data_IF_959814471257
#
_entry.id   IF_959814471257
#
_cell.length_a   1.000
_cell.length_b   1.000
_cell.length_c   1.000
_cell.angle_alpha   90.00
_cell.angle_beta   90.00
_cell.angle_gamma   90.00
#
_symmetry.space_group_name_H-M   'P 1'
#
loop_
_entity.id
_entity.type
_entity.pdbx_description
1 polymer ?
#
# COMPACT_ATOMS: atom_id res chain seq x y z
N UNK A 1 5.65 12.59 60.15
CA UNK A 1 4.82 12.32 58.86
C UNK A 1 4.82 12.91 57.49
N UNK A 2 5.30 12.20 57.12
CA UNK A 2 6.22 12.49 55.60
C UNK A 2 5.30 11.94 54.65
N UNK A 3 4.74 12.85 53.70
CA UNK A 3 3.62 12.59 52.71
C UNK A 3 4.23 11.78 51.20
N UNK A 4 3.99 10.24 51.18
CA UNK A 4 3.95 9.94 49.78
C UNK A 4 4.11 10.54 48.67
N UNK A 5 4.53 11.02 47.86
CA UNK A 5 4.40 11.57 46.44
C UNK A 5 4.81 10.26 45.63
N UNK A 6 3.94 9.68 45.37
CA UNK A 6 3.50 8.57 44.11
C UNK A 6 4.02 9.42 42.71
N UNK A 7 4.32 10.10 41.97
CA UNK A 7 4.58 10.60 40.85
C UNK A 7 4.99 9.12 39.93
N UNK A 8 3.95 8.76 39.54
CA UNK A 8 3.67 7.94 38.26
C UNK A 8 3.52 8.88 37.56
N UNK A 9 4.81 9.22 36.61
CA UNK A 9 4.78 9.70 35.31
C UNK A 9 4.38 8.85 34.04
N UNK A 10 3.07 8.85 33.78
CA UNK A 10 2.17 7.68 32.80
C UNK A 10 3.65 7.67 31.59
N UNK A 11 3.49 6.60 31.63
CA UNK A 11 3.70 5.34 30.24
C UNK A 11 4.40 6.09 29.21
N UNK A 12 5.44 5.44 28.53
CA UNK A 12 6.10 6.13 27.51
C UNK A 12 5.21 6.32 25.88
N UNK A 13 5.59 7.56 25.43
CA UNK A 13 5.30 8.05 24.43
C UNK A 13 5.06 6.30 23.72
N UNK A 14 3.65 6.35 22.67
CA UNK A 14 3.71 5.51 21.70
C UNK A 14 3.84 5.95 20.04
N UNK A 15 4.66 5.67 19.76
CA UNK A 15 5.47 5.85 18.35
C UNK A 15 3.83 5.79 17.59
N UNK A 16 2.70 6.85 17.47
CA UNK A 16 1.56 6.97 17.06
C UNK A 16 1.94 7.63 15.63
N UNK A 17 1.90 6.93 14.40
CA UNK A 17 2.32 7.79 12.73
C UNK A 17 1.38 8.76 13.06
N UNK A 18 1.86 9.88 12.60
CA UNK A 18 1.56 11.15 12.50
C UNK A 18 0.01 10.98 11.57
N UNK A 19 0.08 10.13 10.56
CA UNK A 19 -1.15 9.96 9.87
C UNK A 19 -1.73 8.84 10.56
N UNK A 20 -3.21 9.01 10.60
CA UNK A 20 -4.55 8.64 10.67
C UNK A 20 -4.42 7.45 9.49
N UNK A 21 -5.56 6.21 10.07
CA UNK A 21 -6.09 5.20 8.93
C UNK A 21 -6.50 5.82 7.80
N UNK A 22 -6.23 5.59 6.13
CA UNK A 22 -6.79 6.35 4.99
C UNK A 22 -7.14 4.89 4.53
N UNK A 23 -8.62 5.29 3.69
CA UNK A 23 -8.98 4.83 2.22
C UNK A 23 -8.79 5.62 1.04
N UNK A 24 -8.47 4.69 -0.12
CA UNK A 24 -8.82 4.72 -1.23
C UNK A 24 -9.47 4.06 -2.82
N UNK A 25 -10.13 4.41 -2.73
CA UNK A 25 -11.71 4.11 -3.60
C UNK A 25 -11.73 4.09 -4.74
N UNK A 26 -12.50 3.81 -5.75
CA UNK A 26 -12.63 3.92 -6.89
C UNK A 26 -12.95 2.70 -8.18
N UNK A 27 -12.41 3.34 -9.22
CA UNK A 27 -12.61 2.33 -10.34
C UNK A 27 -11.70 2.41 -11.50
N UNK A 28 -11.28 1.34 -12.05
CA UNK A 28 -9.93 1.07 -12.65
C UNK A 28 -10.28 1.12 -14.41
N UNK A 29 -10.33 1.62 -14.96
CA UNK A 29 -10.77 1.66 -16.48
C UNK A 29 -9.74 1.59 -17.15
N UNK A 30 -10.31 1.57 -18.47
CA UNK A 30 -9.64 1.26 -19.70
C UNK A 30 -10.69 2.08 -20.85
N UNK A 31 -10.16 3.07 -21.50
CA UNK A 31 -10.74 3.52 -22.36
C UNK A 31 -12.18 3.71 -22.27
N UNK A 32 -12.37 4.14 -20.74
CA UNK A 32 -13.67 4.44 -19.95
C UNK A 32 -14.25 3.73 -19.54
N UNK A 33 -13.77 1.83 -19.63
CA UNK A 33 -14.86 0.99 -19.42
C UNK A 33 -13.85 0.36 -18.62
N UNK A 34 -14.34 0.15 -17.06
CA UNK A 34 -13.93 -0.82 -16.21
C UNK A 34 -13.33 -2.13 -16.37
N UNK A 35 -12.25 -2.46 -15.64
CA UNK A 35 -11.30 -3.62 -15.86
C UNK A 35 -11.01 -4.25 -14.62
N UNK A 36 -10.58 -5.39 -15.07
CA UNK A 36 -9.70 -6.10 -13.99
C UNK A 36 -8.14 -5.95 -13.46
N UNK A 37 -7.86 -6.20 -12.57
CA UNK A 37 -6.65 -6.15 -12.52
C UNK A 37 -6.45 -6.06 -10.96
N UNK A 38 -5.23 -5.96 -10.77
CA UNK A 38 -4.73 -6.08 -9.26
C UNK A 38 -3.83 -4.90 -8.69
N UNK A 39 -4.11 -4.20 -7.37
CA UNK A 39 -2.88 -2.67 -7.14
C UNK A 39 -2.83 -3.47 -5.92
N UNK A 40 -1.24 -3.25 -5.79
CA UNK A 40 -0.56 -2.88 -4.67
C UNK A 40 -0.66 -1.49 -4.50
N UNK A 41 -0.77 -1.18 -2.92
CA UNK A 41 -0.51 0.03 -2.24
C UNK A 41 0.70 0.07 -1.31
N UNK A 42 1.51 0.82 -1.90
CA UNK A 42 2.92 0.53 -0.74
C UNK A 42 2.91 1.82 -0.56
N UNK A 43 3.83 2.32 1.02
CA UNK A 43 4.72 3.71 1.47
C UNK A 43 6.19 3.16 0.65
N UNK A 44 6.34 3.98 -0.49
CA UNK A 44 8.25 4.15 -1.02
C UNK A 44 8.65 5.13 -0.17
N UNK A 45 9.18 4.76 1.11
CA UNK A 45 10.07 5.63 1.62
C UNK A 45 11.25 5.56 1.53
N UNK A 46 11.88 5.37 -0.17
CA UNK A 46 13.14 4.79 -0.15
C UNK A 46 13.68 3.02 0.72
N UNK A 47 14.28 2.41 0.07
CA UNK A 47 14.61 1.42 -0.16
C UNK A 47 14.49 0.54 1.25
N UNK A 48 14.53 1.06 1.92
CA UNK A 48 14.80 0.04 3.76
C UNK A 48 13.38 0.25 4.13
N UNK A 49 12.59 1.39 3.91
CA UNK A 49 11.43 1.47 4.73
C UNK A 49 10.25 1.17 3.80
N UNK A 50 10.30 0.85 2.54
CA UNK A 50 9.25 0.83 1.53
C UNK A 50 8.72 -0.58 1.66
N UNK A 51 6.90 -0.23 2.19
CA UNK A 51 6.21 -1.52 3.02
C UNK A 51 4.78 -1.31 2.20
N UNK A 52 4.45 -2.95 1.97
CA UNK A 52 3.16 -3.08 1.67
C UNK A 52 2.09 -2.67 2.58
N UNK A 53 1.07 -1.29 2.20
CA UNK A 53 -0.04 -0.87 3.09
C UNK A 53 -1.16 -2.30 2.78
N UNK A 54 -1.30 -2.82 1.53
CA UNK A 54 -2.39 -3.08 1.17
C UNK A 54 -2.18 -3.99 0.13
N UNK A 55 -2.70 -4.83 -0.67
CA UNK A 55 -3.22 -5.30 -1.66
C UNK A 55 -4.59 -5.86 -1.99
N UNK A 56 -5.29 -5.52 -2.82
CA UNK A 56 -6.47 -5.63 -3.97
C UNK A 56 -6.13 -5.95 -5.01
N UNK A 57 -7.06 -7.50 -5.34
CA UNK A 57 -7.73 -8.06 -6.66
C UNK A 57 -8.59 -7.10 -6.86
N UNK A 58 -8.90 -6.38 -8.32
CA UNK A 58 -9.92 -6.14 -8.92
C UNK A 58 -10.80 -6.98 -9.97
N UNK A 59 -11.69 -6.94 -9.81
CA UNK A 59 -12.84 -7.69 -10.69
C UNK A 59 -13.09 -7.15 -12.06
N UNK A 60 -13.94 -7.97 -12.14
CA UNK A 60 -14.56 -7.12 -13.63
C UNK A 60 -15.59 -5.94 -13.84
N UNK A 61 -15.76 -5.67 -12.63
CA UNK A 61 -16.91 -4.38 -12.46
C UNK A 61 -15.64 -3.14 -12.03
N UNK A 62 -14.26 -3.60 -11.84
CA UNK A 62 -13.20 -2.37 -12.01
C UNK A 62 -13.06 -1.87 -10.68
N UNK A 63 -14.09 -1.84 -9.65
CA UNK A 63 -14.27 -1.39 -8.75
C UNK A 63 -13.36 -1.87 -7.51
N UNK A 64 -12.72 -1.07 -6.91
CA UNK A 64 -11.66 -1.10 -5.77
C UNK A 64 -11.95 -0.17 -4.27
N UNK A 65 -11.56 -0.59 -3.18
CA UNK A 65 -11.25 0.14 -2.23
C UNK A 65 -9.58 -0.62 -1.63
N UNK A 66 -8.50 0.36 -1.07
CA UNK A 66 -7.60 0.00 -0.24
C UNK A 66 -7.63 0.47 1.44
N UNK A 67 -7.61 0.02 2.02
CA UNK A 67 -7.12 0.29 3.89
C UNK A 67 -5.44 1.00 3.84
N UNK A 68 -5.34 2.13 3.88
CA UNK A 68 -3.91 2.11 4.59
C UNK A 68 -3.79 2.35 5.89
N UNK A 69 -2.25 1.85 6.81
CA UNK A 69 -2.58 1.76 7.97
C UNK A 69 -0.52 2.33 7.97
N UNK A 70 -0.33 3.80 8.11
CA UNK A 70 1.03 4.03 7.58
C UNK A 70 1.42 3.60 8.86
N UNK A 71 2.54 2.97 9.11
CA UNK A 71 3.34 2.59 10.39
C UNK A 71 5.15 3.85 10.87
N UNK A 72 4.87 4.55 10.26
CA UNK A 72 6.19 5.39 10.86
C UNK A 72 5.32 7.03 10.32
N UNK A 73 6.48 8.20 10.39
CA UNK A 73 6.33 9.42 10.25
C UNK A 73 6.17 10.39 8.85
N UNK A 74 6.84 8.92 8.04
CA UNK A 74 6.74 9.61 6.53
C UNK A 74 5.75 8.76 5.59
N UNK A 75 5.33 9.61 4.59
CA UNK A 75 4.04 8.81 3.93
C UNK A 75 4.01 8.88 2.49
N UNK A 76 4.62 8.25 2.11
CA UNK A 76 4.77 8.31 -0.07
C UNK A 76 3.94 7.30 -0.38
N UNK A 77 2.62 7.67 -0.72
CA UNK A 77 1.71 6.27 -1.35
C UNK A 77 1.74 6.40 -2.22
N UNK A 78 2.10 4.83 -2.78
CA UNK A 78 2.25 4.81 -4.58
C UNK A 78 0.88 2.93 -4.79
N UNK A 79 0.29 3.43 -5.66
CA UNK A 79 -0.48 2.34 -6.13
C UNK A 79 0.05 1.59 -7.26
N UNK A 80 0.44 0.65 -7.63
CA UNK A 80 1.35 -0.18 -8.48
C UNK A 80 0.12 -1.01 -8.89
N UNK A 81 -0.51 -0.48 -10.34
CA UNK A 81 -1.40 -1.26 -10.53
C UNK A 81 -0.96 -2.55 -11.90
N UNK A 82 -1.36 -3.81 -11.73
CA UNK A 82 -1.13 -4.97 -12.68
C UNK A 82 -1.83 -5.18 -13.71
N UNK A 83 -2.04 -4.75 -14.39
CA UNK A 83 -3.51 -4.58 -16.08
C UNK A 83 -3.08 -4.99 -17.34
N UNK A 84 -3.96 -5.24 -17.98
CA UNK A 84 -3.73 -6.05 -19.67
C UNK A 84 -4.31 -5.19 -20.40
N UNK A 85 -4.83 -3.46 -19.79
CA UNK A 85 -5.25 -2.81 -20.90
C UNK A 85 -4.18 -2.28 -22.12
N UNK A 86 -3.39 -2.53 -21.82
CA UNK A 86 -2.46 -2.30 -23.14
C UNK A 86 -1.74 -3.47 -24.08
N UNK A 87 -2.25 -4.35 -24.15
CA UNK A 87 -2.32 -5.76 -24.98
C UNK A 87 -0.85 -6.14 -25.50
N UNK A 88 0.16 -5.93 -23.79
CA UNK A 88 1.53 -6.18 -24.67
C UNK A 88 1.91 -7.86 -25.07
N UNK A 89 2.56 -7.42 -25.61
CA UNK A 89 2.81 -8.73 -25.98
C UNK A 89 4.24 -9.23 -26.56
N UNK A 90 4.60 -11.03 -26.17
CA UNK A 90 5.80 -11.11 -26.15
C UNK A 90 6.62 -11.22 -27.21
N UNK A 91 7.14 -10.74 -28.49
CA UNK A 91 7.95 -10.31 -29.57
C UNK A 91 6.46 -11.09 -30.63
N UNK A 92 7.63 -11.10 -31.81
CA UNK A 92 6.71 -12.04 -32.88
C UNK A 92 6.41 -12.88 -32.91
N UNK A 93 4.87 -13.13 -32.60
CA UNK A 93 4.20 -14.81 -32.75
C UNK A 93 3.41 -15.25 -31.96
N UNK A 94 3.74 -15.05 -30.32
CA UNK A 94 3.02 -15.08 -29.13
C UNK A 94 1.48 -14.71 -28.91
N UNK A 95 0.39 -15.42 -29.04
CA UNK A 95 -0.40 -14.73 -28.65
C UNK A 95 -1.06 -14.27 -27.41
N UNK A 96 -0.30 -14.66 -26.46
CA UNK A 96 -0.10 -14.31 -25.14
C UNK A 96 -0.30 -12.93 -24.91
N UNK A 97 -1.18 -12.78 -23.92
CA UNK A 97 -1.15 -11.00 -23.75
C UNK A 97 -0.48 -10.54 -22.10
N UNK A 98 0.47 -10.20 -22.23
CA UNK A 98 1.43 -10.11 -20.88
C UNK A 98 0.70 -8.66 -20.56
N UNK A 99 1.23 -9.45 -19.09
CA UNK A 99 0.88 -8.21 -18.08
C UNK A 99 2.06 -7.06 -18.06
N UNK A 100 1.42 -5.53 -17.94
CA UNK A 100 2.00 -4.61 -17.26
C UNK A 100 1.52 -4.20 -16.15
N UNK A 101 2.56 -3.70 -15.54
CA UNK A 101 2.01 -2.44 -14.65
C UNK A 101 2.19 -0.83 -15.08
N UNK A 102 1.27 -0.10 -14.24
CA UNK A 102 1.85 1.15 -14.09
C UNK A 102 1.81 1.67 -12.72
N UNK A 103 2.28 3.05 -12.65
CA UNK A 103 2.87 3.75 -11.17
C UNK A 103 2.00 4.66 -10.75
N UNK A 104 1.07 5.24 -9.95
CA UNK A 104 0.27 5.90 -9.66
C UNK A 104 0.54 6.68 -8.28
N UNK A 105 1.53 7.86 -8.24
CA UNK A 105 1.56 8.34 -7.35
C UNK A 105 0.24 9.29 -6.60
N UNK A 106 0.35 8.75 -4.89
CA UNK A 106 -1.04 9.41 -4.22
C UNK A 106 -0.57 10.18 -3.64
N UNK A 107 -0.96 11.76 -3.64
CA UNK A 107 -0.59 13.15 -2.89
C UNK A 107 -0.82 13.18 -1.62
N UNK A 108 -0.29 13.73 -0.35
CA UNK A 108 -0.71 13.82 0.64
C UNK A 108 -1.47 14.75 1.07
N UNK A 109 -1.85 15.92 0.05
CA UNK A 109 -2.58 16.59 0.38
C UNK A 109 -3.78 16.05 -0.26
N UNK A 110 -4.00 15.08 -1.14
CA UNK A 110 -5.60 14.70 -2.41
C UNK A 110 -5.83 14.06 -0.52
N UNK A 111 -4.97 13.08 0.00
CA UNK A 111 -5.67 12.66 1.26
C UNK A 111 -6.35 12.91 2.06
N UNK A 112 -5.43 14.48 2.78
CA UNK A 112 -6.00 15.51 3.90
C UNK A 112 -6.72 15.79 3.20
N UNK A 113 -7.31 17.07 2.08
CA UNK A 113 -8.31 17.33 1.48
C UNK A 113 -10.12 16.32 1.37
N UNK A 114 -9.45 15.07 1.42
CA UNK A 114 -10.60 14.31 1.59
C UNK A 114 -10.83 13.32 2.67
N UNK A 115 -10.64 14.01 3.64
CA UNK A 115 -10.69 13.75 5.21
C UNK A 115 -10.03 12.17 5.32
N UNK A 116 -9.06 11.91 4.48
CA UNK A 116 -8.69 10.49 4.87
C UNK A 116 -9.67 8.96 4.07
N UNK A 117 -10.70 10.03 3.30
CA UNK A 117 -11.53 8.84 2.41
C UNK A 117 -11.30 9.45 1.20
N UNK A 118 -9.98 8.96 0.28
CA UNK A 118 -10.06 9.51 -0.97
C UNK A 118 -10.87 8.98 -2.13
N UNK A 119 -11.67 9.59 -3.35
CA UNK A 119 -11.87 8.82 -4.25
C UNK A 119 -11.46 8.80 -5.48
N UNK A 120 -11.10 8.03 -6.23
CA UNK A 120 -9.77 7.88 -7.60
C UNK A 120 -10.16 7.41 -8.54
N UNK A 121 -10.92 7.73 -9.88
CA UNK A 121 -10.90 6.72 -10.81
C UNK A 121 -9.41 6.61 -11.55
N UNK A 122 -9.26 5.55 -12.10
CA UNK A 122 -7.74 5.28 -12.82
C UNK A 122 -8.23 4.77 -13.75
N UNK A 123 -7.69 5.50 -14.90
CA UNK A 123 -7.73 5.27 -16.87
C UNK A 123 -6.17 4.85 -16.71
N UNK A 124 -5.84 3.83 -17.22
CA UNK A 124 -4.87 2.86 -17.52
C UNK A 124 -4.47 2.63 -18.97
N UNK A 125 -5.44 3.65 -19.88
CA UNK A 125 -5.15 3.35 -21.38
C UNK A 125 -4.31 4.65 -21.77
N UNK A 126 -4.42 5.99 -20.67
CA UNK A 126 -3.18 7.31 -20.98
C UNK A 126 -1.76 6.87 -19.59
N UNK A 127 -1.99 5.54 -18.98
CA UNK A 127 -0.83 5.24 -18.22
C UNK A 127 0.19 5.13 -19.07
N UNK A 128 1.81 5.07 -18.18
CA UNK A 128 3.07 4.51 -19.10
C UNK A 128 2.77 3.07 -18.41
N UNK A 129 3.22 2.06 -19.03
CA UNK A 129 3.25 0.73 -18.31
C UNK A 129 4.51 0.01 -18.78
N UNK A 130 4.85 -0.92 -17.79
CA UNK A 130 6.50 -1.47 -18.08
C UNK A 130 5.31 -2.79 -17.62
N UNK A 131 6.49 -3.96 -18.23
CA UNK A 131 6.05 -5.63 -18.22
C UNK A 131 6.20 -5.76 -16.60
N UNK A 132 5.07 -6.43 -16.45
CA UNK A 132 4.87 -6.42 -14.82
C UNK A 132 6.21 -7.95 -14.52
N UNK A 133 6.59 -8.78 -15.64
CA UNK A 133 7.38 -10.29 -15.68
C UNK A 133 8.91 -9.59 -16.14
N UNK A 134 9.74 -10.27 -14.66
CA UNK A 134 9.72 -11.07 -13.89
C UNK A 134 9.91 -9.64 -12.56
N UNK A 135 9.83 -8.23 -13.07
CA UNK A 135 10.50 -7.58 -11.57
C UNK A 135 9.09 -7.23 -10.83
N UNK A 136 7.45 -7.46 -11.05
CA UNK A 136 6.68 -7.21 -10.34
C UNK A 136 6.33 -8.29 -9.29
N UNK A 137 6.63 -9.41 -10.00
CA UNK A 137 6.17 -10.89 -8.43
C UNK A 137 7.76 -10.69 -7.72
N UNK A 138 8.60 -10.74 -8.19
CA UNK A 138 10.04 -10.30 -6.95
C UNK A 138 9.08 -9.67 -6.43
N UNK A 139 9.36 -8.20 -6.73
CA UNK A 139 9.27 -7.33 -6.10
C UNK A 139 8.03 -7.41 -5.28
N UNK A 140 6.97 -7.65 -5.46
CA UNK A 140 6.17 -8.14 -4.40
C UNK A 140 6.47 -9.23 -3.29
N UNK A 141 6.63 -10.12 -3.84
CA UNK A 141 7.46 -11.50 -2.82
C UNK A 141 8.23 -10.68 -1.52
N UNK A 142 8.94 -9.19 -2.38
CA UNK A 142 9.88 -8.72 -0.90
C UNK A 142 9.07 -8.24 0.02
N UNK A 143 8.30 -7.50 -0.69
CA UNK A 143 7.60 -6.42 -0.02
C UNK A 143 6.63 -7.39 1.12
N UNK A 144 6.05 -8.39 0.92
CA UNK A 144 5.34 -9.58 2.00
C UNK A 144 6.71 -9.79 2.68
N UNK A 145 7.43 -10.46 2.07
CA UNK A 145 9.06 -10.91 3.68
C UNK A 145 9.05 -10.04 4.05
N UNK A 146 9.11 -8.08 3.95
CA UNK A 146 9.16 -7.18 5.35
C UNK A 146 8.37 -7.40 6.12
N UNK A 147 6.78 -7.54 5.40
CA UNK A 147 5.84 -7.65 6.62
C UNK A 147 5.76 -8.80 6.73
N UNK A 148 5.96 -9.55 7.16
CA UNK A 148 5.76 -10.55 7.79
C UNK A 148 6.92 -10.40 9.10
N UNK A 149 8.28 -10.24 8.73
CA UNK A 149 9.04 -9.50 9.66
C UNK A 149 8.53 -8.75 10.76
N UNK A 150 8.11 -7.69 10.23
CA UNK A 150 7.77 -6.20 10.85
C UNK A 150 6.57 -7.27 11.92
N UNK A 151 5.75 -7.60 11.08
CA UNK A 151 4.51 -8.37 11.84
C UNK A 151 5.03 -9.39 13.46
N UNK A 152 6.04 -9.96 12.51
CA UNK A 152 6.80 -10.84 13.92
C UNK A 152 7.41 -9.91 14.64
N UNK A 153 8.55 -9.21 14.73
CA UNK A 153 8.87 -8.23 15.26
C UNK A 153 8.01 -7.22 16.40
N UNK A 154 6.89 -7.25 15.87
CA UNK A 154 5.88 -5.97 17.12
C UNK A 154 5.55 -7.42 17.99
N UNK A 155 4.80 -8.27 17.36
CA UNK A 155 4.04 -9.58 18.45
C UNK A 155 5.46 -10.27 19.25
N UNK A 156 6.73 -9.90 18.94
CA UNK A 156 7.61 -10.10 19.94
C UNK A 156 7.80 -8.98 20.99
N UNK A 157 7.47 -7.72 20.62
CA UNK A 157 7.53 -6.99 21.45
C UNK A 157 6.36 -6.68 22.52
N UNK A 158 5.19 -7.00 21.56
CA UNK A 158 3.97 -7.00 22.95
C UNK A 158 4.19 -8.65 24.12
N UNK A 159 4.67 -9.48 23.64
CA UNK A 159 5.34 -10.85 24.30
C UNK A 159 5.84 -10.56 25.58
N UNK A 160 7.38 -9.39 24.84
CA UNK A 160 7.98 -8.79 26.32
C UNK A 160 7.43 -7.98 27.05
N UNK A 161 6.70 -6.84 26.44
CA UNK A 161 6.14 -6.35 27.61
C UNK A 161 5.18 -6.84 28.17
N UNK A 162 4.11 -8.09 27.94
CA UNK A 162 3.29 -8.44 28.62
C UNK A 162 4.35 -9.28 30.13
N UNK A 163 5.28 -9.97 29.53
CA UNK A 163 6.53 -10.87 30.43
C UNK A 163 6.80 -9.81 31.79
N UNK A 164 6.87 -8.79 31.51
CA UNK A 164 7.46 -7.60 32.22
C UNK A 164 6.35 -6.40 33.17
N UNK A 165 5.33 -6.95 32.92
CA UNK A 165 4.10 -6.31 33.80
C UNK A 165 3.55 -7.42 34.70
#
# INVERSE_FOLDING_TARGET
MLPILVMIAFIPLLDASKFPLFRISGTLLCRGNPIKGNIIMIDDNFSINDHLLSEKKVELDGKFSLRGEPIDDCLDVKLVVEHKCHGMKAGRGDSSKLKGYSVFPVHISDLVKSEYDFSWDIELSESTVRISSPVLPAWRAWLYGKRIISDSIERIKQLKIWNNV
#
